data_IF_160457723424
#
_entry.id   IF_160457723424
#
_cell.length_a   1.000
_cell.length_b   1.000
_cell.length_c   1.000
_cell.angle_alpha   90.00
_cell.angle_beta   90.00
_cell.angle_gamma   90.00
#
_symmetry.space_group_name_H-M   'P 1'
#
loop_
_entity.id
_entity.type
_entity.pdbx_description
1 polymer ?
#
# COMPACT_ATOMS: atom_id res chain seq x y z
N UNK A 1 -2.77 12.46 22.03
CA UNK A 1 -3.53 11.78 21.32
C UNK A 1 -5.18 11.88 21.37
N UNK A 2 -5.36 12.45 19.93
CA UNK A 2 -6.92 12.96 20.07
C UNK A 2 -8.12 12.16 20.16
N UNK A 3 -8.14 10.75 18.96
CA UNK A 3 -9.02 9.37 19.47
C UNK A 3 -7.91 8.33 19.20
N UNK A 4 -8.84 7.44 19.81
CA UNK A 4 -8.38 6.18 19.55
C UNK A 4 -9.70 5.06 19.30
N UNK A 5 -9.56 4.49 17.96
CA UNK A 5 -10.49 3.67 17.60
C UNK A 5 -10.12 2.56 17.51
N UNK A 6 -10.82 1.38 17.83
CA UNK A 6 -10.65 0.06 17.98
C UNK A 6 -11.66 -0.58 16.46
N UNK A 7 -10.92 -1.05 15.81
CA UNK A 7 -11.81 -1.71 14.75
C UNK A 7 -12.42 -3.23 14.75
N UNK A 8 -13.62 -3.90 14.16
CA UNK A 8 -14.39 -5.02 14.45
C UNK A 8 -12.81 -6.33 14.49
N UNK A 9 -11.98 -6.08 13.58
CA UNK A 9 -10.54 -6.84 13.13
C UNK A 9 -9.56 -6.98 14.28
N UNK A 10 -10.27 -6.09 15.17
CA UNK A 10 -8.83 -6.32 16.74
C UNK A 10 -7.86 -4.76 16.10
N UNK A 11 -8.23 -4.06 14.72
CA UNK A 11 -6.86 -3.67 14.42
C UNK A 11 -6.99 -1.94 15.38
N UNK A 12 -6.35 -1.57 15.23
CA UNK A 12 -6.69 0.31 16.10
C UNK A 12 -6.15 1.30 14.99
N UNK A 13 -6.96 2.12 15.47
CA UNK A 13 -6.86 3.58 14.59
C UNK A 13 -6.45 4.76 15.45
N UNK A 14 -5.22 5.36 15.34
CA UNK A 14 -5.11 6.20 16.54
C UNK A 14 -5.02 7.92 16.15
N UNK A 15 -6.02 8.76 16.10
CA UNK A 15 -5.73 10.41 15.77
C UNK A 15 -5.03 10.75 16.83
N UNK A 16 -3.82 11.44 15.74
CA UNK A 16 -2.89 11.79 16.47
C UNK A 16 -3.24 14.15 16.78
N UNK A 17 -2.57 14.27 17.85
CA UNK A 17 -3.46 15.80 17.87
C UNK A 17 -2.26 16.93 16.20
N UNK A 18 -1.11 16.65 16.22
CA UNK A 18 -0.09 17.32 15.67
C UNK A 18 -0.15 16.02 13.94
N UNK A 19 0.11 16.54 12.88
CA UNK A 19 0.74 15.96 11.87
C UNK A 19 2.33 15.41 12.15
N UNK A 20 2.90 16.59 12.36
CA UNK A 20 4.27 16.35 13.38
C UNK A 20 4.73 15.07 14.22
N UNK A 21 3.81 14.80 14.99
CA UNK A 21 3.49 13.52 15.85
C UNK A 21 3.30 12.57 14.72
N UNK A 22 2.24 12.71 13.94
CA UNK A 22 1.59 11.06 12.74
C UNK A 22 3.02 11.31 12.30
N UNK A 23 4.03 12.75 11.84
CA UNK A 23 5.00 12.40 10.68
C UNK A 23 5.86 11.14 11.59
N UNK A 24 6.09 11.84 12.57
CA UNK A 24 7.14 11.39 13.57
C UNK A 24 7.05 9.27 13.96
N UNK A 25 5.78 9.03 13.99
CA UNK A 25 5.18 8.29 14.24
C UNK A 25 5.23 7.19 12.60
N UNK A 26 5.79 7.38 12.04
CA UNK A 26 6.02 6.52 10.42
C UNK A 26 7.50 6.35 10.24
N UNK A 27 8.37 6.86 11.32
CA UNK A 27 9.89 6.87 11.58
C UNK A 27 9.90 5.59 12.01
N UNK A 28 11.55 4.64 11.82
CA UNK A 28 11.39 3.17 11.88
C UNK A 28 11.62 3.30 13.20
N UNK A 29 12.59 4.60 13.99
CA UNK A 29 13.17 5.02 15.45
C UNK A 29 11.52 4.88 16.14
N UNK A 30 10.75 5.70 15.95
CA UNK A 30 9.15 6.17 16.56
C UNK A 30 8.47 4.63 16.78
N UNK A 31 8.54 3.69 15.52
CA UNK A 31 7.78 2.53 15.48
C UNK A 31 8.46 1.66 16.38
N UNK A 32 9.85 1.61 16.74
CA UNK A 32 10.27 1.00 17.33
C UNK A 32 10.36 0.95 18.80
N UNK A 33 10.38 2.18 18.97
CA UNK A 33 10.22 2.43 20.72
C UNK A 33 8.94 2.50 20.80
N UNK A 34 7.53 2.73 20.35
CA UNK A 34 5.95 2.41 20.12
C UNK A 34 5.97 0.73 20.19
N UNK A 35 6.36 -0.39 19.71
CA UNK A 35 6.42 -1.53 20.04
C UNK A 35 6.90 -1.97 21.32
N UNK A 36 8.49 -1.33 21.50
CA UNK A 36 8.91 -1.68 22.68
C UNK A 36 7.80 -1.56 24.04
N UNK A 37 7.30 0.22 24.19
CA UNK A 37 6.79 0.40 24.72
C UNK A 37 5.29 -0.10 25.09
N UNK A 38 4.84 -0.78 24.15
CA UNK A 38 3.71 -1.51 24.23
C UNK A 38 3.82 -3.39 24.26
N UNK A 39 5.07 -3.86 24.90
CA UNK A 39 5.47 -5.11 24.79
C UNK A 39 4.59 -6.07 24.30
N UNK A 40 3.80 -5.91 22.95
CA UNK A 40 3.39 -6.54 22.38
C UNK A 40 3.50 -6.24 20.42
N UNK A 41 3.19 -7.62 19.97
CA UNK A 41 4.01 -7.35 18.22
C UNK A 41 2.83 -6.30 16.97
N UNK A 42 3.17 -5.49 17.20
CA UNK A 42 2.36 -4.14 15.87
C UNK A 42 2.61 -4.05 14.98
N UNK A 43 1.64 -4.60 13.85
CA UNK A 43 1.97 -3.95 12.71
C UNK A 43 1.78 -3.18 11.98
N UNK A 44 2.61 -2.18 11.64
CA UNK A 44 2.27 -0.72 11.35
C UNK A 44 1.28 -0.41 9.97
N UNK A 45 0.18 0.01 10.02
CA UNK A 45 -0.11 -0.27 8.40
C UNK A 45 0.08 1.15 7.96
N UNK A 46 0.82 1.52 6.74
CA UNK A 46 0.37 2.88 6.41
C UNK A 46 -0.33 3.64 5.26
N UNK A 47 -0.26 4.40 5.36
CA UNK A 47 -1.80 4.85 4.30
C UNK A 47 -1.31 4.75 2.96
N UNK A 48 -2.54 4.08 2.10
CA UNK A 48 -1.93 3.49 0.72
C UNK A 48 -3.22 4.34 0.17
N UNK A 49 -3.29 4.76 -1.22
CA UNK A 49 -4.30 5.08 -2.24
C UNK A 49 -4.43 3.86 -3.44
N UNK A 50 -5.27 3.51 -3.49
CA UNK A 50 -5.69 2.41 -4.31
C UNK A 50 -6.20 2.97 -5.40
N UNK A 51 -5.54 2.68 -6.43
CA UNK A 51 -5.95 2.72 -7.97
C UNK A 51 -5.81 1.79 -8.48
N UNK A 52 -7.07 1.60 -9.71
CA UNK A 52 -7.78 0.72 -10.59
C UNK A 52 -6.58 0.66 -11.97
N UNK A 53 -5.73 -0.06 -12.31
CA UNK A 53 -5.04 -0.55 -13.47
C UNK A 53 -5.93 -1.12 -14.50
N UNK A 54 -6.23 -0.82 -15.73
CA UNK A 54 -7.50 -1.30 -16.34
C UNK A 54 -6.68 -1.51 -17.57
N UNK A 55 -7.16 -2.56 -18.34
CA UNK A 55 -6.15 -3.55 -19.26
C UNK A 55 -4.99 -3.66 -19.12
N UNK A 56 -4.73 -4.30 -18.51
CA UNK A 56 -3.24 -5.10 -17.76
C UNK A 56 -3.21 -6.13 -18.90
N UNK A 57 -2.26 -6.60 -19.74
CA UNK A 57 -1.96 -7.68 -20.26
C UNK A 57 -1.95 -9.34 -18.93
N UNK A 58 -2.72 -10.20 -19.21
CA UNK A 58 -2.73 -11.36 -18.19
C UNK A 58 -1.39 -11.99 -18.30
N UNK A 59 -0.65 -12.07 -19.33
CA UNK A 59 0.82 -12.41 -19.26
C UNK A 59 1.72 -11.51 -18.65
N UNK A 60 1.46 -10.57 -17.80
CA UNK A 60 2.33 -9.83 -16.69
C UNK A 60 2.15 -10.48 -15.93
N UNK A 61 3.25 -10.91 -15.11
CA UNK A 61 3.53 -12.05 -13.87
C UNK A 61 3.66 -10.28 -13.09
N UNK A 62 2.67 -9.72 -12.29
CA UNK A 62 2.47 -8.38 -11.18
C UNK A 62 2.59 -9.00 -10.05
N UNK A 63 3.22 -10.23 -9.43
CA UNK A 63 2.95 -10.72 -7.96
C UNK A 63 4.64 -11.18 -8.28
N UNK A 64 5.52 -10.27 -9.49
CA UNK A 64 7.01 -11.09 -8.86
C UNK A 64 7.44 -9.91 -8.01
N UNK A 65 8.15 -9.86 -7.01
CA UNK A 65 9.06 -9.19 -6.35
C UNK A 65 9.36 -8.25 -6.62
N UNK A 66 9.73 -8.02 -7.66
CA UNK A 66 10.70 -7.01 -8.13
C UNK A 66 9.86 -5.99 -9.53
N UNK A 67 8.37 -6.57 -9.59
CA UNK A 67 7.77 -5.76 -10.83
C UNK A 67 7.44 -4.30 -10.45
N UNK A 68 7.21 -4.05 -9.04
CA UNK A 68 6.78 -2.40 -9.18
C UNK A 68 7.96 -1.55 -8.99
N UNK A 69 9.43 -2.14 -8.38
CA UNK A 69 10.87 -1.52 -8.23
C UNK A 69 11.32 -1.28 -9.94
N UNK A 70 10.76 -2.55 -10.72
CA UNK A 70 11.21 -2.35 -11.98
C UNK A 70 9.69 -0.74 -12.82
N UNK A 71 8.78 -1.22 -12.21
CA UNK A 71 7.55 0.27 -12.72
C UNK A 71 8.15 1.36 -12.52
N UNK A 72 9.08 1.51 -11.16
CA UNK A 72 8.88 2.60 -10.56
C UNK A 72 10.23 3.28 -11.46
N UNK A 73 11.52 2.78 -11.30
CA UNK A 73 12.28 2.77 -12.30
C UNK A 73 11.78 3.45 -13.93
N UNK A 74 11.25 2.76 -14.45
CA UNK A 74 10.98 3.01 -16.20
C UNK A 74 10.37 3.81 -15.99
N UNK A 75 9.18 4.59 -15.05
CA UNK A 75 8.31 5.38 -14.91
C UNK A 75 9.38 6.91 -14.20
N UNK A 76 10.14 6.53 -13.56
CA UNK A 76 10.82 7.66 -13.04
C UNK A 76 10.15 8.17 -11.50
N UNK A 77 9.62 7.23 -10.73
CA UNK A 77 8.92 7.60 -9.70
C UNK A 77 9.88 6.99 -8.78
N UNK A 78 9.69 7.78 -7.31
CA UNK A 78 10.70 7.64 -6.36
C UNK A 78 9.95 5.89 -5.87
N UNK A 79 11.42 5.36 -5.16
CA UNK A 79 11.40 4.14 -5.09
C UNK A 79 10.66 3.70 -3.30
N UNK A 80 9.73 3.05 -3.84
CA UNK A 80 8.78 2.37 -2.73
C UNK A 80 7.90 3.14 -2.55
N UNK A 81 7.37 4.03 -3.92
CA UNK A 81 6.03 4.75 -4.07
C UNK A 81 4.83 3.97 -4.52
N UNK A 82 5.33 3.04 -5.14
CA UNK A 82 4.46 1.68 -5.20
C UNK A 82 4.57 0.52 -4.25
N UNK A 83 3.33 0.20 -3.27
CA UNK A 83 3.22 -0.44 -2.08
C UNK A 83 3.16 -1.94 -2.53
N UNK A 84 2.14 -2.06 -3.77
CA UNK A 84 1.91 -3.41 -3.44
C UNK A 84 0.48 -3.82 -5.02
N UNK A 85 0.97 -4.27 -5.86
CA UNK A 85 0.04 -4.60 -6.70
C UNK A 85 -1.00 -5.91 -6.82
N UNK A 86 -2.09 -6.28 -6.91
CA UNK A 86 -2.36 -7.39 -7.17
C UNK A 86 -3.74 -7.22 -8.05
N UNK A 87 -3.96 -8.93 -9.06
CA UNK A 87 -5.34 -8.68 -9.80
C UNK A 87 -6.42 -8.61 -8.84
N UNK A 88 -7.37 -8.16 -9.36
CA UNK A 88 -8.80 -7.87 -9.00
C UNK A 88 -9.72 -9.42 -9.16
N UNK A 89 -9.63 -9.37 -10.51
CA UNK A 89 -10.45 -10.98 -10.58
C UNK A 89 -8.56 -11.67 -10.51
N UNK A 90 -8.91 -12.74 -9.60
CA UNK A 90 -7.65 -13.89 -9.32
C UNK A 90 -7.94 -14.91 -10.96
N UNK A 91 -6.71 -15.31 -11.38
CA UNK A 91 -6.62 -15.94 -12.50
C UNK A 91 -7.50 -16.90 -13.00
N UNK A 92 -7.58 -18.02 -12.01
CA UNK A 92 -8.79 -19.08 -11.95
C UNK A 92 -10.09 -18.71 -12.60
N UNK A 93 -10.62 -17.76 -12.07
CA UNK A 93 -11.73 -16.79 -12.59
C UNK A 93 -12.09 -16.07 -13.30
N UNK A 94 -11.38 -15.89 -14.39
CA UNK A 94 -11.12 -15.24 -15.40
C UNK A 94 -11.51 -16.25 -17.13
N UNK A 95 -12.87 -15.58 -17.39
CA UNK A 95 -13.09 -16.27 -19.06
C UNK A 95 -12.13 -16.78 -19.71
N UNK A 96 -12.02 -18.46 -20.41
CA UNK A 96 -10.93 -18.11 -21.21
C UNK A 96 -10.85 -17.75 -22.37
N UNK A 97 -9.41 -17.62 -22.73
CA UNK A 97 -8.87 -16.44 -23.71
C UNK A 97 -8.92 -15.05 -23.09
N UNK A 98 -9.27 -14.57 -22.34
CA UNK A 98 -9.52 -13.43 -21.37
C UNK A 98 -7.42 -12.63 -21.69
N UNK A 99 -7.52 -11.93 -23.04
CA UNK A 99 -6.20 -11.24 -23.02
C UNK A 99 -5.52 -10.64 -21.52
N UNK A 100 -6.38 -9.53 -21.17
CA UNK A 100 -6.31 -8.43 -20.44
C UNK A 100 -6.82 -8.52 -19.09
N UNK A 101 -6.56 -8.11 -18.01
CA UNK A 101 -7.20 -8.40 -16.33
C UNK A 101 -7.39 -6.71 -16.07
N UNK A 102 -8.01 -6.24 -14.88
CA UNK A 102 -7.75 -5.24 -13.93
C UNK A 102 -6.84 -5.36 -12.67
N UNK A 103 -6.10 -4.60 -12.60
CA UNK A 103 -5.54 -4.79 -11.45
C UNK A 103 -5.56 -3.56 -10.18
N UNK A 104 -5.53 -3.72 -8.82
CA UNK A 104 -5.58 -2.53 -7.73
C UNK A 104 -4.18 -2.50 -7.14
N UNK A 105 -3.67 -1.32 -7.95
CA UNK A 105 -2.28 -0.64 -7.24
C UNK A 105 -2.17 -0.11 -6.09
N UNK A 106 -1.93 -0.19 -4.62
CA UNK A 106 -1.80 0.29 -3.91
C UNK A 106 -0.47 1.36 -4.04
N UNK A 107 -0.51 2.67 -3.76
CA UNK A 107 0.23 4.05 -3.77
C UNK A 107 0.38 4.34 -2.07
N UNK A 108 1.88 4.72 -2.06
CA UNK A 108 2.10 5.07 -0.52
C UNK A 108 2.06 6.71 -0.73
N UNK A 109 2.01 7.48 -1.28
CA UNK A 109 1.77 8.81 -1.38
C UNK A 109 0.53 9.51 -2.41
N UNK A 110 0.43 10.74 -1.51
CA UNK A 110 -1.22 11.00 -2.62
C UNK A 110 -0.46 11.67 -4.27
N UNK A 111 0.25 12.04 -3.83
CA UNK A 111 1.28 13.16 -4.73
C UNK A 111 1.48 12.14 -6.23
N UNK A 112 2.28 11.15 -6.24
CA UNK A 112 2.66 9.95 -7.16
C UNK A 112 0.92 9.20 -7.57
N UNK A 113 0.07 9.25 -6.27
CA UNK A 113 -1.09 8.35 -7.35
C UNK A 113 -2.26 9.70 -7.84
N UNK A 114 -1.94 10.56 -7.47
CA UNK A 114 -2.25 11.64 -8.41
C UNK A 114 -2.13 11.88 -9.64
N UNK A 115 -0.30 11.87 -9.88
CA UNK A 115 0.06 11.92 -11.13
C UNK A 115 -0.42 10.75 -11.64
N UNK A 116 -0.32 9.73 -11.64
CA UNK A 116 -0.70 7.85 -11.81
C UNK A 116 -2.26 8.38 -12.48
N UNK A 117 -2.81 8.91 -12.35
CA UNK A 117 -4.60 9.10 -12.75
C UNK A 117 -4.74 9.93 -14.09
#
# INVERSE_FOLDING_TARGET
IKAVIQLRNGGIIMELNTEESAKWLRTAEARTKLTAALKIPINFRDQTYALIVQYLPTTLHIDRPQFLRLVEEENLLKTDSLASIRWIKAPERRPPGQLTAFAMLQVSDPATANQLL
#
